data_IF_227127160705
#
_entry.id   IF_227127160705
#
_cell.length_a   1.000
_cell.length_b   1.000
_cell.length_c   1.000
_cell.angle_alpha   90.00
_cell.angle_beta   90.00
_cell.angle_gamma   90.00
#
_symmetry.space_group_name_H-M   'P 1'
#
loop_
_entity.id
_entity.type
_entity.pdbx_description
1 polymer ?
#
# COMPACT_ATOMS: atom_id res chain seq x y z
N UNK A 1 19.88 32.24 0.93
CA UNK A 1 18.72 31.76 -0.06
C UNK A 1 17.83 30.53 0.81
N UNK A 2 16.73 31.17 1.16
CA UNK A 2 15.67 30.48 2.11
C UNK A 2 15.70 29.21 1.29
N UNK A 3 16.55 27.92 2.12
CA UNK A 3 16.02 26.46 1.66
C UNK A 3 14.61 26.50 1.81
N UNK A 4 13.97 25.42 1.94
CA UNK A 4 13.03 25.16 2.08
C UNK A 4 12.30 24.23 3.82
N UNK A 5 12.90 25.03 4.67
CA UNK A 5 12.84 24.19 6.17
C UNK A 5 11.60 23.35 6.26
N UNK A 6 11.88 22.65 7.02
CA UNK A 6 11.22 21.66 8.11
C UNK A 6 9.18 22.34 8.13
N UNK A 7 9.40 23.50 8.63
CA UNK A 7 8.25 23.53 9.15
C UNK A 7 7.48 24.64 8.14
N UNK A 8 7.97 24.73 7.33
CA UNK A 8 7.55 24.93 5.69
C UNK A 8 6.21 24.03 5.30
N UNK A 9 6.92 22.58 5.05
CA UNK A 9 6.05 21.62 4.69
C UNK A 9 5.25 20.82 5.92
N UNK A 10 5.58 21.10 6.98
CA UNK A 10 4.37 21.12 7.74
C UNK A 10 3.68 21.77 7.92
N UNK A 11 3.41 22.97 7.75
CA UNK A 11 2.29 23.71 7.63
C UNK A 11 1.64 23.71 6.02
N UNK A 12 2.55 23.71 4.88
CA UNK A 12 1.78 23.01 4.01
C UNK A 12 0.93 22.05 3.98
N UNK A 13 1.18 20.73 4.37
CA UNK A 13 0.49 19.45 5.00
C UNK A 13 -0.96 19.68 5.56
N UNK A 14 -0.78 21.23 6.70
CA UNK A 14 -1.81 21.11 7.07
C UNK A 14 -2.99 21.85 6.27
N UNK A 15 -2.49 22.34 5.48
CA UNK A 15 -3.73 23.17 4.70
C UNK A 15 -3.97 22.18 3.51
N UNK A 16 -3.16 21.40 3.12
CA UNK A 16 -3.57 20.14 2.29
C UNK A 16 -4.49 19.43 2.72
N UNK A 17 -4.26 18.82 4.25
CA UNK A 17 -4.93 18.25 4.65
C UNK A 17 -6.49 18.58 4.88
N UNK A 18 -6.94 20.10 5.26
CA UNK A 18 -7.92 20.95 5.37
C UNK A 18 -8.71 21.36 3.87
N UNK A 19 -7.70 20.96 3.01
CA UNK A 19 -8.16 21.18 1.43
C UNK A 19 -9.17 20.13 1.26
N UNK A 20 -8.44 18.88 0.94
CA UNK A 20 -8.80 17.52 0.42
C UNK A 20 -9.61 16.66 1.30
N UNK A 21 -9.34 17.51 2.68
CA UNK A 21 -9.84 16.42 3.75
C UNK A 21 -9.64 15.44 3.96
N UNK A 22 -9.80 14.50 5.26
CA UNK A 22 -8.75 13.24 6.14
C UNK A 22 -9.52 12.10 5.32
N UNK A 23 -10.62 12.08 4.38
CA UNK A 23 -11.34 11.00 4.13
C UNK A 23 -10.56 10.39 3.11
N UNK A 24 -10.42 11.70 1.85
CA UNK A 24 -9.51 11.28 0.44
C UNK A 24 -8.39 11.33 0.43
N UNK A 25 -7.63 11.91 1.50
CA UNK A 25 -6.46 11.20 2.39
C UNK A 25 -5.76 9.80 2.58
N UNK A 26 -6.93 9.75 3.12
CA UNK A 26 -6.53 8.00 4.03
C UNK A 26 -6.77 7.11 2.90
N UNK A 27 -7.49 7.00 1.99
CA UNK A 27 -7.54 6.27 0.74
C UNK A 27 -6.58 6.38 -0.03
N UNK A 28 -6.13 7.70 -0.78
CA UNK A 28 -5.32 7.73 -1.12
C UNK A 28 -3.71 7.28 -0.94
N UNK A 29 -3.57 7.80 0.33
CA UNK A 29 -2.72 7.60 1.16
C UNK A 29 -2.16 6.10 1.86
N UNK A 30 -3.57 5.26 1.42
CA UNK A 30 -3.29 3.74 1.73
C UNK A 30 -3.01 3.09 0.43
N UNK A 31 -3.36 3.58 -0.64
CA UNK A 31 -2.96 2.97 -1.94
C UNK A 31 -1.45 3.67 -2.22
N UNK A 32 -1.10 4.35 -1.78
CA UNK A 32 0.04 5.19 -2.06
C UNK A 32 1.71 4.37 -0.87
N UNK A 33 0.82 4.55 0.14
CA UNK A 33 1.88 3.83 0.79
C UNK A 33 1.73 2.01 1.25
N UNK A 34 0.91 1.90 0.75
CA UNK A 34 1.30 0.57 0.56
C UNK A 34 2.53 0.02 -0.86
N UNK A 35 2.36 0.98 -1.75
CA UNK A 35 3.67 1.01 -2.89
C UNK A 35 4.82 1.18 -2.24
N UNK A 36 4.88 2.77 -1.37
CA UNK A 36 6.03 3.12 -0.67
C UNK A 36 6.34 1.57 0.40
N UNK A 37 5.89 1.07 0.81
CA UNK A 37 6.31 0.13 2.04
C UNK A 37 6.86 -1.03 1.41
N UNK A 38 6.72 -1.32 0.15
CA UNK A 38 7.44 -2.22 -1.15
C UNK A 38 8.73 -1.70 -1.41
N UNK A 39 9.01 -0.52 -1.87
CA UNK A 39 9.99 0.27 -1.88
C UNK A 39 10.81 0.24 -0.78
N UNK A 40 10.26 0.93 0.42
CA UNK A 40 11.04 0.86 1.79
C UNK A 40 11.40 -0.44 2.20
N UNK A 41 11.21 -1.62 2.28
CA UNK A 41 11.59 -2.85 2.64
C UNK A 41 12.34 -3.61 1.49
N UNK A 42 12.27 -3.40 0.02
CA UNK A 42 13.47 -3.48 -0.98
C UNK A 42 14.51 -2.96 -0.64
N UNK A 43 14.70 -1.70 -0.42
CA UNK A 43 15.81 -1.00 -0.21
C UNK A 43 16.47 -1.42 1.36
N UNK A 44 15.53 -1.58 2.48
CA UNK A 44 16.22 -2.29 3.48
C UNK A 44 16.78 -3.66 3.00
N UNK A 45 15.71 -4.63 2.25
CA UNK A 45 16.58 -5.85 1.69
C UNK A 45 17.58 -5.68 1.30
N UNK A 46 18.03 -4.52 0.21
CA UNK A 46 19.41 -3.80 -0.25
C UNK A 46 20.58 -3.71 0.27
N UNK A 47 20.28 -2.69 1.59
CA UNK A 47 21.19 -2.96 2.75
C UNK A 47 21.26 -3.39 3.50
N UNK A 48 20.39 -4.46 3.99
CA UNK A 48 20.78 -6.22 4.45
C UNK A 48 21.49 -7.45 4.09
N UNK A 49 20.91 -6.91 2.59
CA UNK A 49 22.13 -8.31 1.93
C UNK A 49 23.10 -8.03 1.59
N UNK A 50 24.04 -6.89 2.09
CA UNK A 50 25.46 -6.75 2.76
C UNK A 50 25.66 -7.52 3.85
N UNK A 51 24.57 -8.36 4.65
CA UNK A 51 24.85 -8.34 5.90
C UNK A 51 24.45 -10.16 6.02
N UNK A 52 23.04 -10.57 5.49
CA UNK A 52 22.73 -11.78 5.37
C UNK A 52 21.84 -12.40 4.58
N UNK A 53 21.94 -13.14 3.74
CA UNK A 53 21.25 -14.03 2.74
C UNK A 53 19.98 -14.98 3.24
N UNK A 54 19.17 -14.65 3.49
CA UNK A 54 18.09 -15.52 4.14
C UNK A 54 16.31 -14.78 3.64
N UNK A 55 16.10 -15.63 2.60
CA UNK A 55 14.85 -14.75 2.06
C UNK A 55 13.60 -14.60 2.80
N UNK A 56 12.58 -13.99 3.95
CA UNK A 56 11.14 -14.36 4.30
C UNK A 56 10.37 -14.42 3.17
N UNK A 57 9.44 -15.22 3.32
CA UNK A 57 8.14 -15.77 2.93
C UNK A 57 7.20 -15.13 2.48
N UNK A 58 6.15 -15.57 1.70
CA UNK A 58 5.09 -15.32 0.78
C UNK A 58 4.12 -14.61 1.89
N UNK A 59 3.12 -13.31 1.19
CA UNK A 59 2.10 -12.91 1.81
C UNK A 59 1.04 -13.33 0.89
N UNK A 60 0.20 -14.18 1.45
CA UNK A 60 -1.45 -15.07 0.95
C UNK A 60 -2.38 -13.51 1.54
N UNK A 61 -3.34 -13.81 0.48
CA UNK A 61 -4.94 -13.59 0.92
C UNK A 61 -5.06 -12.14 0.41
N UNK A 62 -5.95 -12.36 -0.87
CA UNK A 62 -7.32 -11.55 -1.08
C UNK A 62 -8.02 -12.50 -1.93
N UNK A 63 -8.99 -13.34 -1.40
CA UNK A 63 -9.91 -14.53 -2.31
C UNK A 63 -11.00 -13.54 -2.84
N UNK A 64 -11.34 -13.53 -4.02
CA UNK A 64 -12.20 -12.78 -5.22
C UNK A 64 -12.94 -14.18 -5.57
N UNK A 65 -14.08 -14.61 -5.12
CA UNK A 65 -15.40 -14.96 -5.61
C UNK A 65 -15.71 -14.97 -6.82
N UNK A 66 -15.38 -16.47 -7.70
CA UNK A 66 -15.61 -16.69 -9.02
C UNK A 66 -16.50 -17.85 -8.84
N UNK A 67 -17.63 -17.93 -8.07
CA UNK A 67 -18.74 -18.78 -8.76
C UNK A 67 -19.74 -18.12 -8.89
N UNK A 68 -20.51 -17.43 -10.00
CA UNK A 68 -21.38 -17.18 -9.84
C UNK A 68 -21.60 -17.80 -11.56
N UNK A 69 -21.67 -18.80 -12.20
CA UNK A 69 -21.86 -19.38 -13.45
C UNK A 69 -22.92 -20.99 -13.09
N UNK A 70 -24.13 -21.07 -13.71
CA UNK A 70 -25.01 -21.90 -14.40
C UNK A 70 -25.35 -22.95 -13.61
N UNK A 71 -26.14 -22.77 -13.44
CA UNK A 71 -27.38 -24.08 -13.72
C UNK A 71 -27.29 -24.62 -14.50
N UNK A 72 -26.63 -26.01 -14.26
CA UNK A 72 -26.72 -27.21 -15.34
C UNK A 72 -27.24 -28.44 -14.38
N UNK A 73 -28.67 -28.89 -14.34
CA UNK A 73 -29.32 -30.03 -14.74
C UNK A 73 -28.87 -30.87 -14.83
N UNK A 74 -28.68 -32.29 -13.41
CA UNK A 74 -29.05 -33.67 -13.66
C UNK A 74 -29.48 -34.86 -12.72
N UNK A 75 -30.94 -34.91 -12.80
CA UNK A 75 -31.17 -36.07 -12.24
C UNK A 75 -30.58 -37.09 -11.68
N UNK A 76 -30.83 -36.85 -10.18
CA UNK A 76 -30.56 -38.50 -9.32
C UNK A 76 -31.97 -39.10 -9.02
N UNK A 77 -32.33 -40.09 -9.44
CA UNK A 77 -33.14 -41.26 -9.11
C UNK A 77 -33.60 -40.98 -7.57
#
# INVERSE_FOLDING_TARGET
>A
MSGISLPHIILLLVIVVLVFGTGKLKNAGKDLGGFFKGFKDGMKSEEEKTADATPPAQLNQQNQNVQNSTVEKKDNV
#
